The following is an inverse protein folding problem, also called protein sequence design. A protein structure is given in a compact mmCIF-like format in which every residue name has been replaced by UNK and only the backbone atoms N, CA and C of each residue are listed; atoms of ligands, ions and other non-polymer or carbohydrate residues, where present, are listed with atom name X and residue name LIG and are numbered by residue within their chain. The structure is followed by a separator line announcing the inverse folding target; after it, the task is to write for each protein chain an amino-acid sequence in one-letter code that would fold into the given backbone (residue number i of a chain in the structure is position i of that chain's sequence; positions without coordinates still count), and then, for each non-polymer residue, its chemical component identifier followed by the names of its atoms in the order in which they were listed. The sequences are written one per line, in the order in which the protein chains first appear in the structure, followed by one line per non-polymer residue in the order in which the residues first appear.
data_IF_328835511772
#
_entry.id   IF_328835511772
#
_cell.length_a   1.000
_cell.length_b   1.000
_cell.length_c   1.000
_cell.angle_alpha   90.00
_cell.angle_beta   90.00
_cell.angle_gamma   90.00
#
_symmetry.space_group_name_H-M   'P 1'
#
loop_
_entity.id
_entity.type
_entity.pdbx_description
1 polymer ?
#
# COMPACT_ATOMS: atom_id res chain seq x y z
N UNK A 1 -1.86 -19.34 -45.26
CA UNK A 1 -2.10 -18.80 -46.12
C UNK A 1 -0.85 -17.86 -46.10
N UNK A 2 0.22 -18.37 -45.33
CA UNK A 2 1.43 -17.49 -45.61
C UNK A 2 1.85 -15.95 -44.52
N UNK A 3 0.78 -15.41 -43.97
CA UNK A 3 0.56 -14.11 -43.81
C UNK A 3 1.04 -13.55 -42.46
N UNK A 4 2.38 -12.69 -42.22
CA UNK A 4 2.87 -12.67 -40.27
C UNK A 4 1.70 -11.97 -40.28
N UNK A 5 1.05 -11.74 -39.07
CA UNK A 5 0.20 -10.95 -37.92
C UNK A 5 0.61 -10.71 -36.56
N UNK A 6 0.67 -9.33 -36.41
CA UNK A 6 1.08 -8.94 -35.25
C UNK A 6 0.38 -8.16 -34.63
N UNK A 7 0.66 -8.45 -33.19
CA UNK A 7 -0.35 -7.41 -32.12
C UNK A 7 0.70 -6.85 -31.06
N UNK A 8 0.62 -5.56 -31.13
CA UNK A 8 1.48 -4.91 -29.74
C UNK A 8 1.19 -3.41 -29.72
N UNK A 9 1.66 -2.67 -28.92
CA UNK A 9 1.52 -1.68 -28.59
C UNK A 9 2.51 -0.70 -29.62
N UNK A 10 2.10 0.53 -29.42
CA UNK A 10 2.71 1.65 -30.11
C UNK A 10 4.23 1.32 -30.35
N UNK A 11 5.12 0.75 -29.47
CA UNK A 11 6.36 0.36 -29.60
C UNK A 11 6.78 -0.14 -31.27
N UNK A 12 5.41 -0.83 -31.29
CA UNK A 12 6.17 -1.91 -32.52
C UNK A 12 5.37 -1.07 -33.95
N UNK A 13 5.58 0.37 -33.63
CA UNK A 13 5.01 1.66 -34.66
C UNK A 13 6.65 1.54 -35.03
N UNK A 14 7.85 1.83 -34.85
CA UNK A 14 9.06 2.17 -35.24
C UNK A 14 9.12 1.55 -36.70
N UNK A 15 8.62 0.21 -36.83
CA UNK A 15 9.40 0.14 -38.53
C UNK A 15 7.35 -0.66 -39.45
N UNK A 16 6.68 -0.15 -38.99
CA UNK A 16 5.47 -0.35 -39.36
C UNK A 16 4.47 0.80 -39.79
N UNK A 17 3.81 0.63 -41.38
CA UNK A 17 3.04 1.86 -41.63
C UNK A 17 2.09 1.87 -41.07
N UNK A 18 1.29 3.10 -40.58
CA UNK A 18 0.47 3.46 -40.14
C UNK A 18 -0.44 4.69 -41.02
N UNK A 19 -2.03 4.69 -41.56
CA UNK A 19 -2.19 5.26 -41.89
C UNK A 19 -2.93 6.65 -40.86
N UNK A 20 -2.35 7.85 -41.62
CA UNK A 20 -3.04 8.99 -40.60
C UNK A 20 -4.45 8.89 -40.25
N UNK A 21 -5.62 7.96 -40.54
CA UNK A 21 -6.44 7.91 -40.26
C UNK A 21 -6.65 7.18 -38.78
N UNK A 22 -5.74 6.58 -39.05
CA UNK A 22 -5.32 5.23 -37.81
C UNK A 22 -5.17 5.73 -36.43
N UNK A 23 -3.80 6.76 -36.94
CA UNK A 23 -3.14 7.44 -36.17
C UNK A 23 -3.96 8.58 -35.10
N UNK A 24 -4.82 8.97 -35.83
CA UNK A 24 -5.42 10.04 -35.37
C UNK A 24 -7.05 9.25 -34.28
N UNK A 25 -6.98 8.47 -34.50
CA UNK A 25 -8.39 7.18 -34.38
C UNK A 25 -7.56 6.85 -33.02
N UNK A 26 -6.54 6.14 -32.98
CA UNK A 26 -5.57 5.96 -31.96
C UNK A 26 -5.96 6.82 -30.87
N UNK A 27 -5.50 7.99 -31.33
CA UNK A 27 -4.60 8.97 -30.60
C UNK A 27 -6.12 10.02 -29.61
N UNK A 28 -6.88 9.57 -30.22
CA UNK A 28 -8.72 9.71 -29.61
C UNK A 28 -9.31 8.70 -28.74
N UNK A 29 -8.59 7.67 -29.14
CA UNK A 29 -8.70 6.62 -28.13
C UNK A 29 -8.23 6.63 -27.14
N UNK A 30 -6.61 7.23 -27.01
CA UNK A 30 -6.21 7.17 -26.21
C UNK A 30 -6.23 8.59 -25.20
N UNK A 31 -6.57 9.68 -25.78
CA UNK A 31 -7.80 10.86 -24.83
C UNK A 31 -8.88 10.10 -24.05
N UNK A 32 -9.47 9.20 -24.63
CA UNK A 32 -10.62 8.53 -23.87
C UNK A 32 -10.09 8.09 -22.57
N UNK A 33 -8.68 8.04 -22.37
CA UNK A 33 -8.36 7.21 -21.54
C UNK A 33 -8.46 5.22 -21.59
N UNK A 34 -8.40 5.12 -22.82
CA UNK A 34 -7.87 3.45 -23.36
C UNK A 34 -6.87 3.03 -23.26
N UNK A 35 -6.40 2.03 -23.85
CA UNK A 35 -4.81 1.42 -23.90
C UNK A 35 -5.25 0.94 -25.46
N UNK A 36 -4.25 1.36 -26.12
CA UNK A 36 -4.55 1.33 -27.72
C UNK A 36 -3.36 0.04 -28.19
N UNK A 37 -4.13 -1.10 -28.67
CA UNK A 37 -3.57 -2.19 -29.19
C UNK A 37 -3.52 -2.50 -30.61
N UNK A 38 -2.60 -1.86 -31.44
CA UNK A 38 -2.32 -2.38 -32.84
C UNK A 38 -2.26 -3.73 -33.04
N UNK A 39 -3.28 -4.08 -34.25
CA UNK A 39 -3.42 -5.23 -34.90
C UNK A 39 -2.76 -5.11 -36.27
N UNK A 40 -1.74 -5.64 -36.91
CA UNK A 40 -1.28 -5.60 -38.43
C UNK A 40 -1.18 -6.86 -38.98
N UNK A 41 -1.08 -6.91 -40.23
CA UNK A 41 -0.61 -8.04 -41.13
C UNK A 41 0.25 -7.31 -42.13
N UNK A 42 0.98 -8.47 -42.44
CA UNK A 42 2.04 -7.82 -43.80
C UNK A 42 2.71 -6.31 -43.48
N UNK A 43 3.46 -6.12 -42.14
CA UNK A 43 3.67 -4.84 -42.31
C UNK A 43 2.78 -3.72 -41.86
N UNK A 44 1.39 -3.67 -41.87
CA UNK A 44 0.82 -2.50 -42.51
C UNK A 44 -0.62 -2.66 -41.00
N UNK A 45 -0.84 -1.93 -40.16
CA UNK A 45 -1.69 -1.84 -39.27
C UNK A 45 -3.36 -1.78 -39.84
N UNK A 46 -3.61 -2.81 -39.71
CA UNK A 46 -5.25 -3.12 -40.00
C UNK A 46 -6.10 -2.50 -38.90
N UNK A 47 -5.92 -2.68 -38.25
CA UNK A 47 -7.52 -2.33 -37.14
C UNK A 47 -6.62 -1.59 -35.54
N UNK A 48 -7.37 -1.58 -34.62
CA UNK A 48 -6.94 -1.14 -33.63
C UNK A 48 -8.40 -1.69 -32.61
N UNK A 49 -7.41 -2.56 -31.05
CA UNK A 49 -8.40 -2.88 -30.35
C UNK A 49 -8.06 -1.98 -28.97
N UNK A 50 -9.14 -1.30 -28.48
CA UNK A 50 -9.26 -0.58 -27.50
C UNK A 50 -9.61 -0.79 -26.43
N UNK A 51 -8.45 -1.09 -24.94
CA UNK A 51 -9.03 -1.55 -23.58
C UNK A 51 -8.93 -0.76 -22.73
N UNK A 52 -10.29 -1.03 -22.02
CA UNK A 52 -10.30 0.49 -21.09
C UNK A 52 -10.33 -0.41 -19.90
N UNK A 53 -9.73 -0.31 -18.81
CA UNK A 53 -9.62 -0.26 -17.06
C UNK A 53 -10.59 0.98 -16.91
N UNK A 54 -11.40 0.20 -15.91
CA UNK A 54 -12.74 1.70 -15.11
C UNK A 54 -11.68 1.34 -13.78
N UNK A 55 -11.62 2.04 -13.06
CA UNK A 55 -10.68 1.70 -11.69
C UNK A 55 -12.05 1.42 -10.68
N UNK A 56 -11.91 1.10 -9.94
CA UNK A 56 -13.43 0.70 -8.86
C UNK A 56 -13.53 1.93 -8.38
N UNK A 57 -14.85 1.78 -8.02
CA UNK A 57 -15.65 3.35 -7.52
C UNK A 57 -14.72 3.26 -6.38
N UNK A 58 -14.40 1.89 -5.18
CA UNK A 58 -13.75 2.31 -3.86
C UNK A 58 -12.63 2.63 -4.00
N UNK A 59 -11.83 2.58 -5.11
CA UNK A 59 -10.53 3.29 -5.28
C UNK A 59 -10.50 4.51 -4.99
N UNK A 60 -11.02 5.16 -5.80
CA UNK A 60 -11.37 7.16 -5.14
C UNK A 60 -11.16 7.18 -3.71
N UNK A 61 -12.53 6.45 -3.20
CA UNK A 61 -12.48 6.95 -1.44
C UNK A 61 -11.02 6.84 -0.91
N UNK A 62 -10.89 5.31 -1.22
CA UNK A 62 -9.39 5.09 -0.33
C UNK A 62 -8.34 5.82 -0.40
N UNK A 63 -8.21 6.57 -2.03
CA UNK A 63 -7.19 7.44 -2.36
C UNK A 63 -7.58 8.41 -1.61
N UNK A 64 -8.45 9.39 -1.44
CA UNK A 64 -9.11 10.26 -0.77
C UNK A 64 -8.83 10.24 0.85
N UNK A 65 -9.06 9.37 1.23
CA UNK A 65 -8.80 8.74 2.71
C UNK A 65 -6.99 8.65 3.25
N UNK A 66 -6.62 8.29 2.35
CA UNK A 66 -5.00 8.06 2.10
C UNK A 66 -4.51 9.59 2.17
N UNK A 67 -4.42 10.48 1.34
CA UNK A 67 -4.68 11.81 1.26
C UNK A 67 -5.03 12.58 2.37
N UNK A 68 -6.29 12.61 3.52
CA UNK A 68 -6.84 13.12 4.61
C UNK A 68 -5.51 12.70 5.37
N UNK A 69 -4.86 11.62 5.71
CA UNK A 69 -3.90 11.34 6.40
C UNK A 69 -2.34 12.25 6.40
N UNK A 70 -2.38 12.82 5.17
CA UNK A 70 -1.14 13.74 5.00
C UNK A 70 -0.32 13.09 4.36
N UNK A 71 -0.88 11.61 3.34
CA UNK A 71 0.06 10.73 2.40
C UNK A 71 0.30 11.30 1.23
N UNK A 72 1.24 11.29 0.51
CA UNK A 72 1.44 11.46 -0.99
C UNK A 72 1.17 10.29 -2.09
N UNK A 73 0.31 10.26 -2.52
CA UNK A 73 0.32 9.04 -3.22
C UNK A 73 0.48 9.29 -5.09
N UNK A 74 0.87 8.08 -5.21
CA UNK A 74 1.78 8.29 -6.85
C UNK A 74 1.18 6.78 -7.27
N UNK A 75 0.89 7.27 -8.84
CA UNK A 75 1.08 5.92 -9.77
C UNK A 75 1.81 5.61 -10.47
N UNK A 76 2.18 4.56 -9.97
CA UNK A 76 3.47 4.06 -10.76
C UNK A 76 3.25 2.69 -11.70
N UNK A 77 2.79 2.99 -13.25
CA UNK A 77 2.37 2.09 -14.10
C UNK A 77 3.44 2.07 -15.72
N UNK A 78 3.14 0.81 -16.21
CA UNK A 78 3.93 0.68 -17.46
C UNK A 78 2.53 1.38 -18.69
N UNK A 79 1.81 1.94 -18.10
CA UNK A 79 0.76 2.46 -19.45
C UNK A 79 1.21 3.64 -19.74
N UNK A 80 0.69 3.81 -21.04
CA UNK A 80 1.00 5.27 -21.68
C UNK A 80 0.73 6.33 -20.58
N UNK A 81 1.34 7.40 -20.88
CA UNK A 81 1.26 8.78 -19.98
C UNK A 81 -0.07 9.57 -19.69
N UNK A 82 -1.15 9.36 -21.59
CA UNK A 82 -2.10 9.91 -21.17
C UNK A 82 -2.90 9.11 -20.35
N UNK A 83 -3.54 7.49 -20.53
CA UNK A 83 -4.60 6.94 -20.22
C UNK A 83 -4.19 6.92 -17.98
N UNK A 84 -2.62 7.06 -18.00
CA UNK A 84 -2.26 6.90 -16.72
C UNK A 84 -2.56 8.08 -16.28
N UNK A 85 -2.73 9.35 -16.48
CA UNK A 85 -3.03 10.56 -15.77
C UNK A 85 -4.59 10.99 -15.79
N UNK A 86 -4.91 10.33 -16.97
CA UNK A 86 -6.70 10.54 -17.24
C UNK A 86 -7.09 9.64 -15.40
N UNK A 87 -6.84 8.67 -15.72
CA UNK A 87 -7.03 7.28 -14.49
C UNK A 87 -6.45 8.08 -13.05
N UNK A 88 -5.42 8.43 -13.06
CA UNK A 88 -5.46 9.54 -11.80
C UNK A 88 -6.03 10.73 -11.76
N UNK A 89 -6.24 11.32 -12.30
CA UNK A 89 -7.46 12.31 -12.03
C UNK A 89 -8.60 12.14 -11.86
N UNK A 90 -8.85 10.98 -12.29
CA UNK A 90 -10.15 10.49 -11.67
C UNK A 90 -10.60 10.10 -10.60
N UNK A 91 -9.40 9.07 -10.41
CA UNK A 91 -9.79 8.70 -8.75
C UNK A 91 -8.67 9.62 -7.66
N UNK A 92 -7.92 10.76 -8.14
CA UNK A 92 -7.67 11.56 -6.89
C UNK A 92 -5.89 11.78 -6.86
N UNK A 93 -5.07 11.27 -7.40
CA UNK A 93 -4.15 10.51 -7.31
C UNK A 93 -3.34 12.11 -7.52
N UNK A 94 -1.57 12.14 -6.80
CA UNK A 94 -1.62 13.74 -6.84
C UNK A 94 -0.06 13.39 -7.58
N UNK A 95 0.55 12.34 -7.77
CA UNK A 95 1.39 12.27 -9.02
C UNK A 95 1.24 11.34 -9.60
N UNK A 96 1.86 11.05 -11.17
CA UNK A 96 1.93 9.85 -11.71
C UNK A 96 3.26 9.68 -12.74
N UNK A 97 4.23 8.39 -12.81
CA UNK A 97 5.02 7.97 -13.21
C UNK A 97 4.87 7.07 -14.41
N UNK A 98 4.47 7.20 -15.43
CA UNK A 98 4.12 6.57 -16.65
C UNK A 98 5.15 5.79 -16.97
N UNK A 99 4.88 4.79 -17.98
CA UNK A 99 5.52 4.26 -19.10
C UNK A 99 7.00 3.95 -18.11
N UNK A 100 6.83 3.20 -17.41
CA UNK A 100 7.88 2.23 -16.71
C UNK A 100 7.99 1.01 -16.81
N UNK A 101 9.00 0.79 -16.89
CA UNK A 101 9.34 -1.00 -16.95
C UNK A 101 8.93 -1.99 -15.71
N UNK A 102 8.85 -2.98 -16.28
CA UNK A 102 8.42 -3.71 -14.62
C UNK A 102 10.18 -3.65 -13.72
N UNK A 103 11.27 -3.90 -14.27
CA UNK A 103 12.70 -3.71 -13.75
C UNK A 103 13.23 -2.50 -12.89
N UNK A 104 12.44 -1.45 -13.51
CA UNK A 104 12.58 0.59 -13.14
C UNK A 104 11.95 0.51 -12.14
N UNK A 105 10.30 -0.63 -11.68
CA UNK A 105 10.01 -0.16 -10.84
C UNK A 105 10.77 0.37 -9.70
N UNK A 106 11.57 -1.18 -9.24
CA UNK A 106 12.16 -0.69 -8.20
C UNK A 106 13.38 0.64 -7.73
N UNK A 107 13.73 0.86 -9.05
CA UNK A 107 14.69 1.88 -9.17
C UNK A 107 14.25 3.68 -8.87
N UNK A 108 12.59 3.78 -9.28
CA UNK A 108 11.43 4.43 -8.65
C UNK A 108 11.53 4.82 -6.99
N UNK A 109 11.75 3.69 -7.15
CA UNK A 109 11.06 3.36 -5.29
C UNK A 109 12.23 4.35 -4.93
N UNK A 110 13.61 3.51 -5.29
CA UNK A 110 14.45 3.80 -4.49
C UNK A 110 14.95 5.42 -4.64
N UNK A 111 14.30 6.28 -5.80
CA UNK A 111 14.74 7.38 -6.35
C UNK A 111 13.93 8.25 -4.73
N UNK A 112 12.38 7.93 -4.75
CA UNK A 112 11.92 8.41 -3.87
C UNK A 112 12.55 8.07 -2.46
N UNK A 113 12.90 7.17 -1.75
CA UNK A 113 13.85 7.13 -0.68
C UNK A 113 14.72 7.71 -0.35
N UNK A 114 15.59 8.50 -1.80
CA UNK A 114 16.94 8.76 -1.33
C UNK A 114 16.56 10.14 -1.37
N UNK A 115 15.64 10.57 -1.79
CA UNK A 115 14.94 11.62 -1.46
C UNK A 115 14.36 11.77 -0.06
N UNK A 116 14.62 11.17 1.15
CA UNK A 116 14.17 11.50 2.59
C UNK A 116 12.95 10.74 2.48
N UNK A 117 12.29 10.22 1.44
CA UNK A 117 10.81 10.03 1.30
C UNK A 117 10.79 8.14 2.23
N UNK A 118 9.80 7.89 3.01
CA UNK A 118 9.17 6.44 3.08
C UNK A 118 8.12 6.03 2.44
N UNK A 119 8.65 5.17 1.72
CA UNK A 119 7.47 4.92 0.60
C UNK A 119 7.03 3.30 0.89
N UNK A 120 5.44 3.05 1.11
CA UNK A 120 5.41 1.95 0.69
C UNK A 120 4.56 1.82 -0.53
N UNK A 121 5.02 0.61 -0.84
CA UNK A 121 4.25 0.21 -2.37
C UNK A 121 3.22 -0.98 -2.32
N UNK A 122 2.43 -0.82 -2.85
CA UNK A 122 1.16 -1.96 -3.20
C UNK A 122 1.05 -1.66 -4.43
N UNK A 123 1.22 -3.41 -4.93
CA UNK A 123 1.53 -4.06 -6.08
C UNK A 123 0.34 -5.66 -6.44
N UNK A 124 0.10 -5.96 -7.26
CA UNK A 124 -0.34 -7.62 -7.42
C UNK A 124 1.07 -8.82 -7.25
N UNK A 125 2.30 -8.28 -6.93
CA UNK A 125 2.95 -9.24 -6.28
C UNK A 125 4.16 -10.49 -7.41
N UNK A 126 3.24 -10.11 -8.69
CA UNK A 126 3.77 -11.12 -9.94
C UNK A 126 5.08 -10.30 -10.39
N UNK A 127 4.75 -9.16 -10.69
CA UNK A 127 5.65 -8.71 -11.46
C UNK A 127 6.44 -7.44 -11.19
N UNK A 128 5.65 -7.25 -9.63
CA UNK A 128 5.98 -6.04 -8.85
C UNK A 128 6.92 -6.47 -7.66
N UNK A 129 7.22 -8.02 -7.37
CA UNK A 129 8.25 -8.55 -6.58
C UNK A 129 9.22 -7.66 -6.36
N UNK A 130 10.42 -7.16 -6.97
CA UNK A 130 11.49 -6.38 -6.67
C UNK A 130 11.03 -4.94 -6.42
N UNK A 131 10.09 -4.13 -6.31
CA UNK A 131 9.41 -2.69 -6.10
C UNK A 131 9.07 -3.09 -4.63
N UNK A 132 8.17 -4.04 -4.32
CA UNK A 132 7.87 -4.93 -3.15
C UNK A 132 8.33 -4.68 -2.24
N UNK A 133 10.03 -5.66 -2.29
CA UNK A 133 10.70 -6.30 -1.76
C UNK A 133 11.96 -4.68 -1.04
N UNK A 134 12.08 -3.82 -2.15
CA UNK A 134 12.86 -2.36 -2.21
C UNK A 134 12.13 -1.06 -1.56
N UNK A 135 10.50 -1.47 -1.32
CA UNK A 135 9.51 -0.20 -0.96
C UNK A 135 10.32 -0.31 0.49
N UNK A 136 9.77 0.48 1.67
CA UNK A 136 10.07 0.32 2.95
C UNK A 136 9.30 -0.42 3.76
N UNK A 137 7.98 -0.17 3.17
CA UNK A 137 6.56 -1.07 3.22
C UNK A 137 6.12 -1.60 2.08
N UNK A 138 6.45 -3.37 1.95
CA UNK A 138 5.95 -3.71 0.50
C UNK A 138 4.44 -4.36 0.78
N UNK A 139 3.43 -3.91 0.08
CA UNK A 139 2.05 -4.34 0.24
C UNK A 139 1.18 -5.18 -1.03
N UNK A 140 1.33 -6.48 -0.58
CA UNK A 140 0.78 -7.50 -2.00
C UNK A 140 -0.73 -6.84 -1.93
N UNK A 141 -1.66 -6.76 -2.92
CA UNK A 141 -2.88 -7.46 -3.45
C UNK A 141 -3.29 -8.64 -3.81
N UNK A 142 -4.71 -9.01 -3.10
CA UNK A 142 -4.79 -10.44 -4.23
C UNK A 142 -4.56 -11.42 -3.07
N UNK A 143 -5.12 -12.82 -3.98
CA UNK A 143 -4.64 -14.22 -2.98
C UNK A 143 -3.33 -14.34 -3.42
N UNK A 144 -2.60 -13.95 -2.73
CA UNK A 144 -1.21 -13.89 -4.04
C UNK A 144 -0.55 -14.95 -4.15
N UNK A 145 0.34 -15.10 -4.76
CA UNK A 145 1.44 -16.38 -5.02
C UNK A 145 2.02 -16.33 -3.60
N UNK A 146 2.94 -17.44 -3.79
CA UNK A 146 3.70 -17.66 -3.14
C UNK A 146 5.30 -16.16 -2.57
N UNK A 147 5.11 -16.20 -3.81
CA UNK A 147 5.86 -14.93 -4.30
C UNK A 147 5.76 -13.05 -3.71
N UNK A 148 4.58 -13.11 -3.96
CA UNK A 148 4.32 -12.00 -2.99
C UNK A 148 4.11 -11.75 -1.77
N UNK A 149 3.76 -13.37 -0.75
CA UNK A 149 3.97 -13.37 0.51
C UNK A 149 5.30 -13.13 1.13
N UNK A 150 6.19 -13.56 0.25
CA UNK A 150 7.76 -13.57 0.56
C UNK A 150 8.26 -12.36 0.17
N UNK A 151 7.81 -11.67 -0.43
CA UNK A 151 8.45 -10.23 -1.16
C UNK A 151 7.39 -9.04 -0.33
N UNK A 152 6.52 -9.26 0.16
CA UNK A 152 5.89 -7.75 0.64
C UNK A 152 5.67 -8.47 2.32
N UNK A 153 5.60 -7.05 3.04
CA UNK A 153 5.36 -7.49 4.54
C UNK A 153 4.00 -7.32 5.06
N UNK A 154 2.81 -7.04 4.53
CA UNK A 154 1.53 -6.82 4.15
C UNK A 154 0.80 -7.71 3.04
N UNK A 155 0.45 -8.52 2.98
CA UNK A 155 -0.64 -9.07 2.32
C UNK A 155 -2.11 -8.93 2.29
N UNK A 156 -2.65 -8.01 1.43
CA UNK A 156 -4.25 -8.27 1.54
C UNK A 156 -4.99 -9.39 1.03
N UNK A 157 -5.77 -9.96 1.02
CA UNK A 157 -6.22 -10.86 0.67
C UNK A 157 -7.54 -10.49 -0.21
N UNK A 158 -7.99 -9.63 -0.03
CA UNK A 158 -9.03 -8.45 -1.10
C UNK A 158 -8.01 -7.88 -2.13
N UNK A 159 -8.34 -7.74 -2.92
CA UNK A 159 -8.05 -6.83 -4.55
C UNK A 159 -8.31 -5.71 -4.10
N UNK A 160 -8.75 -4.52 -2.64
CA UNK A 160 -9.19 -3.21 -3.12
C UNK A 160 -8.46 -2.64 -2.26
N UNK A 161 -8.28 -1.52 -2.69
CA UNK A 161 -6.89 -0.18 -2.41
C UNK A 161 -7.79 0.05 -0.73
N UNK A 162 -9.18 0.06 -0.24
CA UNK A 162 -9.54 0.12 1.41
C UNK A 162 -9.00 -0.95 2.44
N UNK A 163 -8.32 -1.67 1.81
CA UNK A 163 -7.35 -2.97 2.32
C UNK A 163 -6.18 -1.88 2.73
N UNK A 164 -5.24 -1.36 2.27
CA UNK A 164 -4.36 -0.52 2.54
C UNK A 164 -4.67 0.44 3.99
N UNK A 165 -5.56 1.38 3.67
CA UNK A 165 -6.23 2.10 4.51
C UNK A 165 -6.54 1.29 5.79
N UNK A 166 -7.30 0.21 6.00
CA UNK A 166 -6.99 -0.45 7.31
C UNK A 166 -5.84 -1.10 7.44
N UNK A 167 -5.21 -1.52 7.00
CA UNK A 167 -3.61 -1.89 7.61
C UNK A 167 -2.94 -0.88 8.18
N UNK A 168 -3.02 0.25 7.69
CA UNK A 168 -2.51 1.99 8.59
C UNK A 168 -2.99 1.93 9.43
N UNK A 169 -4.42 1.46 9.93
CA UNK A 169 -5.51 2.20 10.84
C UNK A 169 -5.07 1.09 11.75
N UNK A 170 -5.42 -0.21 11.76
CA UNK A 170 -4.74 -1.77 11.97
C UNK A 170 -3.05 -1.37 13.13
N UNK A 171 -2.02 -1.04 12.03
CA UNK A 171 -1.10 -0.43 12.52
C UNK A 171 -0.25 0.50 13.33
N UNK A 172 -1.26 1.63 13.13
CA UNK A 172 -1.17 2.60 14.27
C UNK A 172 -2.21 2.72 15.87
N UNK A 173 -3.15 1.91 15.56
CA UNK A 173 -3.95 1.53 16.73
C UNK A 173 -2.95 0.34 17.43
N UNK A 174 -1.82 -0.59 16.77
CA UNK A 174 -1.66 -2.17 17.47
C UNK A 174 -0.55 -1.13 17.98
N UNK A 175 0.23 -0.16 17.43
CA UNK A 175 1.23 0.83 17.81
C UNK A 175 1.03 1.46 19.01
N UNK A 176 0.24 1.97 19.36
CA UNK A 176 -0.53 3.06 19.96
C UNK A 176 -0.47 2.31 21.44
N UNK A 177 -1.09 0.57 21.08
CA UNK A 177 -1.65 -0.23 22.79
C UNK A 177 -0.07 -0.86 22.82
N UNK A 178 0.63 -0.83 21.94
CA UNK A 178 2.35 -1.32 22.51
C UNK A 178 2.79 -0.43 23.28
N UNK A 179 2.73 1.08 22.92
CA UNK A 179 3.56 2.11 23.47
C UNK A 179 2.48 1.74 25.64
N UNK A 180 1.41 1.60 24.80
CA UNK A 180 0.80 2.22 26.29
C UNK A 180 1.04 0.78 27.18
N UNK A 181 0.77 0.00 26.62
CA UNK A 181 1.57 -1.34 27.80
C UNK A 181 3.07 -1.19 28.04
N UNK A 182 3.91 -0.61 27.47
CA UNK A 182 5.01 -0.35 27.51
C UNK A 182 4.72 0.77 28.80
N UNK A 183 4.57 1.58 28.60
CA UNK A 183 4.20 2.70 29.91
C UNK A 183 4.13 2.25 31.12
N UNK A 184 2.69 1.16 31.08
CA UNK A 184 2.38 0.49 31.95
C UNK A 184 3.53 -0.65 32.34
N UNK A 185 4.18 -1.53 31.99
CA UNK A 185 4.28 -2.21 32.36
C UNK A 185 6.27 -1.43 33.38
N UNK A 186 6.69 -0.50 32.66
CA UNK A 186 7.60 0.51 33.16
C UNK A 186 6.89 1.29 34.24
N UNK A 187 6.11 1.74 34.33
CA UNK A 187 5.44 2.94 35.53
C UNK A 187 5.50 1.97 37.15
N UNK A 188 5.44 0.79 36.80
CA UNK A 188 5.16 -0.05 37.89
C UNK A 188 6.83 0.05 38.78
N UNK A 189 7.66 -0.32 38.01
CA UNK A 189 9.11 -0.64 37.95
C UNK A 189 9.78 1.12 38.53
N UNK A 190 9.50 2.12 38.03
CA UNK A 190 9.71 3.14 38.25
C UNK A 190 9.15 3.78 39.71
N UNK A 191 8.11 3.57 39.65
CA UNK A 191 7.23 4.00 41.06
C UNK A 191 7.67 2.23 42.36
N UNK A 192 7.82 1.60 42.06
CA UNK A 192 8.50 -0.11 43.16
C UNK A 192 10.14 0.44 43.28
N UNK A 193 10.56 0.99 42.69
CA UNK A 193 12.28 0.92 42.89
C UNK A 193 12.20 1.72 43.33
N UNK A 194 12.02 2.96 43.67
CA UNK A 194 12.64 4.17 44.78
C UNK A 194 12.00 3.39 45.85
N UNK A 195 10.89 3.30 46.10
CA UNK A 195 10.12 3.25 47.30
C UNK A 195 10.69 1.76 47.81
N UNK A 196 11.11 1.03 46.93
CA UNK A 196 11.84 -0.41 47.64
C UNK A 196 13.11 0.24 48.29
N UNK A 197 13.61 0.66 47.73
CA UNK A 197 15.20 1.23 47.76
C UNK A 197 15.11 2.75 48.74
N UNK A 198 13.77 2.50 49.65
CA UNK A 198 13.80 3.32 50.94
C UNK A 198 13.32 4.61 51.04
N UNK A 199 13.01 5.43 50.24
CA UNK A 199 12.39 6.69 49.43
C UNK A 199 11.22 7.64 50.56
N UNK A 200 10.55 6.56 51.00
CA UNK A 200 9.70 6.91 51.89
C UNK A 200 10.13 5.88 53.74
N UNK A 201 11.13 5.53 53.54
CA UNK A 201 11.42 5.09 55.00
C UNK A 201 11.73 5.94 55.91
N UNK A 202 11.76 6.96 55.88
CA UNK A 202 11.81 8.01 56.71
C UNK A 202 10.15 8.41 57.45
N UNK A 203 9.73 8.28 56.58
CA UNK A 203 8.41 8.55 57.54
C UNK A 203 7.66 6.87 57.63
N UNK A 204 8.66 5.80 57.55
CA UNK A 204 8.06 4.99 58.29
C UNK A 204 7.39 3.84 57.39
N UNK A 205 7.60 4.03 55.89
CA UNK A 205 6.59 3.46 54.52
C UNK A 205 7.93 2.54 54.01
N UNK A 206 7.76 1.41 54.58
CA UNK A 206 8.69 0.77 53.20
C UNK A 206 8.12 -0.38 52.62
N UNK A 207 7.97 -0.71 51.05
CA UNK A 207 7.73 -1.90 50.54
C UNK A 207 7.55 -3.34 50.97
N UNK A 208 7.12 -3.84 51.73
CA UNK A 208 7.16 -5.65 51.57
C UNK A 208 7.19 -6.37 50.51
N UNK A 209 7.67 -7.14 50.47
CA UNK A 209 7.92 -8.56 49.62
C UNK A 209 6.83 -8.69 48.68
N UNK A 210 5.89 -8.68 49.97
CA UNK A 210 4.49 -8.96 49.69
C UNK A 210 3.20 -8.38 48.74
N UNK A 211 3.62 -6.95 49.00
CA UNK A 211 3.39 -6.08 48.23
C UNK A 211 3.85 -5.80 46.83
N UNK A 212 5.27 -5.97 46.94
CA UNK A 212 5.69 -5.72 45.66
C UNK A 212 5.81 -6.46 44.63
N UNK A 213 5.22 -8.57 45.09
CA UNK A 213 4.90 -9.42 44.28
C UNK A 213 3.36 -8.77 43.57
N UNK A 214 2.34 -8.62 44.40
CA UNK A 214 1.23 -7.73 44.34
C UNK A 214 1.08 -7.14 43.18
N UNK A 215 2.16 -5.91 43.39
CA UNK A 215 2.48 -5.09 42.05
C UNK A 215 2.63 -5.41 41.00
N UNK A 216 4.02 -6.56 41.20
CA UNK A 216 4.08 -7.14 39.96
C UNK A 216 3.06 -7.88 39.15
N UNK A 217 2.04 -8.97 39.74
CA UNK A 217 0.84 -9.24 39.30
C UNK A 217 -0.32 -8.49 38.76
N UNK A 218 -0.83 -7.01 39.22
CA UNK A 218 -1.33 -6.11 38.96
C UNK A 218 -0.58 -5.44 37.49
N UNK A 219 0.67 -5.32 37.08
CA UNK A 219 1.48 -4.86 36.49
C UNK A 219 0.88 -5.66 35.26
N UNK A 220 0.76 -7.40 35.33
CA UNK A 220 0.86 -7.79 33.93
C UNK A 220 -0.38 -8.74 33.72
N UNK A 221 -1.35 -7.64 34.33
CA UNK A 221 -3.30 -7.95 34.63
C UNK A 221 -3.39 -6.99 33.82
N UNK A 222 -2.90 -5.58 34.11
CA UNK A 222 -2.97 -4.85 33.07
C UNK A 222 -2.67 -4.67 31.97
N UNK A 223 -1.44 -4.83 31.55
CA UNK A 223 -0.88 -4.95 30.42
C UNK A 223 -1.75 -6.49 29.45
N UNK A 224 -1.87 -7.40 29.88
CA UNK A 224 -2.91 -8.50 29.42
C UNK A 224 -4.15 -7.60 28.80
N UNK A 225 -5.08 -6.63 29.99
CA UNK A 225 -6.43 -6.62 29.77
C UNK A 225 -6.61 -5.18 28.99
N UNK A 226 -5.52 -4.20 28.48
CA UNK A 226 -5.07 -3.37 28.12
C UNK A 226 -5.08 -4.36 26.65
N UNK A 227 -3.81 -5.50 26.31
CA UNK A 227 -3.94 -5.83 24.85
C UNK A 227 -5.67 -6.34 24.50
N UNK A 228 -5.91 -7.08 25.29
CA UNK A 228 -7.42 -7.79 25.23
C UNK A 228 -8.57 -6.64 24.14
N UNK A 229 -8.47 -5.46 25.26
CA UNK A 229 -9.20 -3.90 24.24
C UNK A 229 -9.07 -3.74 23.36
N UNK A 230 -7.96 -4.05 22.50
CA UNK A 230 -7.94 -4.03 21.20
C UNK A 230 -8.55 -4.51 20.47
N UNK A 231 -9.47 -6.00 20.38
CA UNK A 231 -9.88 -6.81 20.14
C UNK A 231 -11.33 -5.76 19.90
N UNK A 232 -11.67 -4.66 20.65
CA UNK A 232 -13.05 -3.72 20.80
C UNK A 232 -12.75 -2.90 20.20
N UNK A 233 -11.44 -2.28 19.60
CA UNK A 233 -11.49 -1.29 18.99
C UNK A 233 -11.92 -1.07 17.51
N UNK A 234 -12.44 -0.54 16.54
CA UNK A 234 -13.37 -0.01 15.80
C UNK A 234 -12.18 0.40 14.93
N UNK A 235 -11.91 -0.61 13.84
CA UNK A 235 -11.43 -0.33 12.61
C UNK A 235 -11.71 0.28 11.13
N UNK A 236 -11.28 1.80 10.44
CA UNK A 236 -11.53 2.20 9.74
C UNK A 236 -12.21 0.84 8.35
N UNK A 237 -13.62 1.34 8.47
CA UNK A 237 -14.17 0.36 7.46
C UNK A 237 -14.66 -1.05 7.22
N UNK A 238 -14.64 -1.47 9.03
CA UNK A 238 -16.14 -2.37 9.62
C UNK A 238 -17.49 -2.13 8.81
N UNK A 239 -17.92 -1.35 8.58
CA UNK A 239 -18.73 -1.14 7.97
C UNK A 239 -19.57 -1.86 6.73
N UNK A 240 -18.62 -2.34 6.12
CA UNK A 240 -18.73 -3.00 5.03
C UNK A 240 -18.77 -4.62 4.86
N UNK A 241 -19.11 -5.15 5.97
CA UNK A 241 -18.83 -6.75 6.01
C UNK A 241 -20.12 -7.13 6.64
N UNK A 242 -21.31 -6.05 6.92
CA UNK A 242 -22.32 -6.96 7.10
C UNK A 242 -23.28 -6.97 5.87
N UNK A 243 -23.08 -7.93 4.50
CA UNK A 243 -24.42 -8.09 4.10
C UNK A 243 -24.10 -9.65 3.25
#
# INVERSE_FOLDING_TARGET
NGQVAFVGSNRLLVDVNISREMASRAEKLQNEAKTVVYVGLDGKIIGLVAIQDVPKSSSKDAIAELKARGLMTVMLTGDNKRVAQAIADEVGIDRVIAEVMPNDKAQQIKELQDKGKKVAFVGDGINDAPALSTADVGIAMGSGTDIAIDSGGIVLVQNDLRGVVRALDTSKKTFNRIKLNLFWALIYNVIGIPIAAGLFAFVGFTLSPELAGLAMAFSSVSVVSSSLLLNKTKIAGDHVVQA
#
